data_IF_986798956820
#
_entry.id   IF_986798956820
#
_cell.length_a   1.000
_cell.length_b   1.000
_cell.length_c   1.000
_cell.angle_alpha   90.00
_cell.angle_beta   90.00
_cell.angle_gamma   90.00
#
_symmetry.space_group_name_H-M   'P 1'
#
loop_
_entity.id
_entity.type
_entity.pdbx_description
1 polymer ?
#
# COMPACT_ATOMS: atom_id res chain seq x y z
N UNK A 1 -28.68 -41.78 65.77
CA UNK A 1 -27.44 -41.14 65.70
C UNK A 1 -27.28 -40.89 64.16
N UNK A 2 -27.85 -39.61 63.81
CA UNK A 2 -27.73 -39.56 62.65
C UNK A 2 -26.36 -38.38 62.54
N UNK A 3 -25.97 -38.37 60.87
CA UNK A 3 -24.49 -38.15 60.44
C UNK A 3 -25.38 -36.99 59.02
N UNK A 4 -25.17 -35.81 59.56
CA UNK A 4 -25.57 -34.80 58.37
C UNK A 4 -23.89 -34.59 57.43
N UNK A 5 -24.28 -34.98 56.02
CA UNK A 5 -23.20 -34.84 55.22
C UNK A 5 -23.58 -33.33 54.37
N UNK A 6 -22.62 -32.60 54.75
CA UNK A 6 -22.62 -31.54 53.87
C UNK A 6 -21.88 -31.80 52.92
N UNK A 7 -23.11 -31.23 51.76
CA UNK A 7 -22.32 -31.18 50.07
C UNK A 7 -22.23 -29.73 50.00
N UNK A 8 -20.56 -29.69 49.57
CA UNK A 8 -20.12 -28.53 49.18
C UNK A 8 -20.40 -28.25 47.81
N UNK A 9 -21.23 -27.15 47.38
CA UNK A 9 -21.29 -26.55 46.03
C UNK A 9 -19.63 -25.47 45.61
N UNK A 10 -19.20 -26.16 44.62
CA UNK A 10 -18.23 -25.89 44.16
C UNK A 10 -19.28 -24.70 42.95
N UNK A 11 -18.85 -23.61 43.86
CA UNK A 11 -19.25 -22.19 42.64
C UNK A 11 -18.30 -22.18 41.47
N UNK A 12 -18.41 -22.71 40.10
CA UNK A 12 -17.39 -22.20 39.06
C UNK A 12 -17.87 -20.86 38.35
N UNK A 13 -17.14 -19.97 38.84
CA UNK A 13 -16.81 -18.63 38.07
C UNK A 13 -16.52 -18.87 37.09
N UNK A 14 -17.15 -18.48 36.52
CA UNK A 14 -17.62 -18.28 35.04
C UNK A 14 -16.05 -17.56 34.55
N UNK A 15 -15.21 -17.53 33.75
CA UNK A 15 -13.99 -17.05 32.87
C UNK A 15 -14.36 -15.65 32.45
N UNK A 16 -14.85 -14.62 32.85
CA UNK A 16 -15.13 -13.66 32.32
C UNK A 16 -14.34 -13.26 30.94
N UNK A 17 -14.85 -13.25 30.23
CA UNK A 17 -13.89 -12.91 28.43
C UNK A 17 -13.48 -11.35 29.20
N UNK A 18 -12.05 -11.58 28.85
CA UNK A 18 -11.32 -10.15 29.01
C UNK A 18 -11.74 -9.27 28.03
N UNK A 19 -12.63 -8.25 28.19
CA UNK A 19 -12.50 -7.32 26.68
C UNK A 19 -11.56 -7.22 26.23
N UNK A 20 -10.79 -7.31 24.97
CA UNK A 20 -9.94 -6.84 24.26
C UNK A 20 -8.87 -5.35 24.96
N UNK A 21 -7.63 -5.88 25.56
CA UNK A 21 -7.32 -4.64 25.39
C UNK A 21 -7.25 -3.52 24.56
N UNK A 22 -7.95 -2.48 24.95
CA UNK A 22 -8.23 -1.03 24.48
C UNK A 22 -7.05 -0.43 24.23
N UNK A 23 -6.61 -0.52 23.44
CA UNK A 23 -4.53 0.04 22.55
C UNK A 23 -4.83 1.26 23.80
N UNK A 24 -3.57 1.54 23.87
CA UNK A 24 -3.36 2.29 24.86
C UNK A 24 -3.39 3.78 23.84
N UNK A 25 -4.05 4.85 24.21
CA UNK A 25 -4.25 5.86 23.37
C UNK A 25 -2.93 6.84 22.46
N UNK A 26 -2.84 6.53 21.27
CA UNK A 26 -1.51 6.57 20.29
C UNK A 26 -0.37 8.17 20.96
N UNK A 27 0.07 7.94 20.68
CA UNK A 27 0.92 9.21 21.37
C UNK A 27 0.73 10.00 20.98
N UNK A 28 -0.84 10.62 21.02
CA UNK A 28 -0.88 12.07 20.30
C UNK A 28 0.33 13.06 20.59
N UNK A 29 0.52 13.27 21.70
CA UNK A 29 1.25 14.34 22.41
C UNK A 29 2.25 14.94 21.86
N UNK A 30 3.24 13.93 21.33
CA UNK A 30 4.22 14.53 20.36
C UNK A 30 4.13 15.16 19.13
N UNK A 31 4.19 16.56 18.79
CA UNK A 31 3.59 17.04 17.27
C UNK A 31 4.61 16.17 16.48
N UNK A 32 4.14 16.14 14.84
CA UNK A 32 4.99 15.64 14.22
C UNK A 32 6.14 16.65 13.42
N UNK A 33 7.62 16.33 13.68
CA UNK A 33 8.90 17.25 13.00
C UNK A 33 8.64 18.19 12.29
N UNK A 34 7.59 17.78 11.28
CA UNK A 34 7.42 18.93 10.19
C UNK A 34 6.70 20.21 11.08
N UNK A 35 6.32 20.34 12.36
CA UNK A 35 5.68 21.30 13.09
C UNK A 35 6.27 21.67 14.01
N UNK A 36 7.91 21.24 14.24
CA UNK A 36 8.04 21.59 15.53
C UNK A 36 8.79 23.09 15.01
N UNK A 37 9.84 23.61 16.06
CA UNK A 37 10.32 24.81 16.05
C UNK A 37 11.83 24.59 16.74
N UNK A 38 12.79 24.50 16.11
CA UNK A 38 12.55 24.51 14.32
C UNK A 38 11.48 23.34 13.58
N UNK A 39 11.45 23.37 12.10
CA UNK A 39 10.51 22.26 12.06
C UNK A 39 12.06 21.47 11.79
N UNK A 40 11.83 20.03 11.40
CA UNK A 40 13.15 18.66 10.79
C UNK A 40 13.15 19.30 9.26
N UNK A 41 13.95 19.67 9.39
CA UNK A 41 14.93 19.30 7.63
C UNK A 41 14.39 18.23 6.70
N UNK A 42 14.37 17.50 5.81
CA UNK A 42 14.13 16.43 5.08
C UNK A 42 14.92 16.90 3.56
N UNK A 43 15.81 17.78 4.30
CA UNK A 43 16.64 17.88 2.85
C UNK A 43 17.77 16.98 2.54
N UNK A 44 18.90 16.21 1.73
CA UNK A 44 19.43 15.38 2.05
C UNK A 44 20.69 16.25 2.76
N UNK A 45 21.52 14.92 2.90
CA UNK A 45 22.89 15.76 4.25
C UNK A 45 22.47 16.12 5.58
N UNK A 46 21.31 16.59 5.87
CA UNK A 46 21.06 16.51 6.80
C UNK A 46 21.19 15.48 8.56
N UNK A 47 21.68 15.93 9.12
CA UNK A 47 21.87 15.16 10.04
C UNK A 47 20.28 13.98 10.72
N UNK A 48 20.31 12.55 10.77
CA UNK A 48 19.98 11.56 11.31
C UNK A 48 19.65 11.72 12.75
N UNK A 49 18.01 12.44 13.24
CA UNK A 49 18.10 12.43 15.13
C UNK A 49 17.41 11.14 15.21
N UNK A 50 17.84 10.18 16.70
CA UNK A 50 17.83 9.22 17.27
C UNK A 50 17.50 9.28 18.76
N UNK A 51 16.43 8.70 19.00
CA UNK A 51 15.43 7.73 18.19
C UNK A 51 14.56 8.96 17.04
N UNK A 52 14.52 8.45 15.96
CA UNK A 52 13.92 9.35 14.92
C UNK A 52 11.84 9.70 16.12
N UNK A 53 11.53 11.28 15.88
CA UNK A 53 10.56 11.17 16.92
C UNK A 53 9.40 11.35 16.21
N UNK A 54 9.39 10.76 14.61
CA UNK A 54 7.99 10.42 13.60
C UNK A 54 8.25 8.89 13.72
N UNK A 55 8.82 8.20 14.24
CA UNK A 55 8.75 6.57 14.42
C UNK A 55 8.17 6.41 16.15
N UNK A 56 7.02 6.23 15.66
CA UNK A 56 5.97 6.01 16.91
C UNK A 56 5.87 4.53 17.42
N UNK A 57 6.23 4.38 18.86
CA UNK A 57 6.16 2.78 19.24
C UNK A 57 4.46 3.16 20.16
N UNK A 58 3.87 2.30 19.61
CA UNK A 58 2.52 2.20 19.98
C UNK A 58 2.22 0.93 21.07
N UNK A 59 2.54 -0.26 20.40
CA UNK A 59 2.51 -1.58 21.03
C UNK A 59 4.27 -1.79 21.11
N UNK A 60 4.75 -2.28 22.69
CA UNK A 60 6.06 -2.76 23.03
C UNK A 60 6.73 -3.64 21.81
N UNK A 61 5.86 -4.60 21.32
CA UNK A 61 6.36 -5.47 20.17
C UNK A 61 6.80 -5.08 18.94
N UNK A 62 6.60 -3.12 18.99
CA UNK A 62 7.11 -2.70 17.42
C UNK A 62 8.54 -2.69 17.56
N UNK A 63 8.93 -2.29 18.81
CA UNK A 63 10.42 -2.48 18.94
C UNK A 63 11.50 -3.02 18.29
N UNK A 64 10.45 -4.53 17.92
CA UNK A 64 11.76 -5.39 17.76
C UNK A 64 11.16 -5.49 16.21
N UNK A 65 10.78 -4.20 15.19
CA UNK A 65 10.82 -3.99 14.24
C UNK A 65 11.53 -2.35 13.71
N UNK A 66 11.38 -1.55 14.72
CA UNK A 66 11.76 -0.36 14.54
C UNK A 66 13.19 -0.28 15.58
N UNK A 67 14.26 -0.43 14.83
CA UNK A 67 15.41 -0.48 15.74
C UNK A 67 15.91 1.14 15.93
N UNK A 68 16.02 1.25 17.07
CA UNK A 68 16.26 2.70 18.03
C UNK A 68 17.16 3.55 17.44
N UNK A 69 18.23 3.56 17.00
CA UNK A 69 19.13 3.69 15.65
C UNK A 69 19.06 3.82 14.17
N UNK A 70 17.65 3.92 13.94
CA UNK A 70 17.29 4.50 12.62
C UNK A 70 16.54 5.36 12.70
N UNK A 71 17.07 6.20 11.03
CA UNK A 71 16.11 7.50 10.99
C UNK A 71 15.44 7.57 10.07
N UNK A 72 14.06 7.95 9.87
CA UNK A 72 13.77 8.27 8.41
C UNK A 72 14.27 8.91 7.69
N UNK A 73 14.19 8.54 6.37
CA UNK A 73 15.18 9.93 5.03
C UNK A 73 14.70 10.31 4.08
N UNK A 74 14.32 11.02 3.53
CA UNK A 74 13.91 11.21 2.48
C UNK A 74 15.38 11.16 1.43
N UNK A 75 14.83 10.13 0.25
CA UNK A 75 16.36 9.67 -1.02
C UNK A 75 16.37 10.52 -1.83
N UNK A 76 14.84 10.85 -2.21
CA UNK A 76 14.84 12.23 -3.45
C UNK A 76 13.55 12.82 -3.35
N UNK A 77 13.08 13.51 -4.11
CA UNK A 77 11.99 14.45 -4.55
C UNK A 77 11.86 14.66 -6.26
N UNK A 78 10.86 14.97 -6.37
CA UNK A 78 10.87 15.69 -7.69
C UNK A 78 9.40 14.82 -8.78
N UNK A 79 8.82 13.72 -8.27
CA UNK A 79 7.57 13.32 -8.56
C UNK A 79 6.29 14.28 -8.38
N UNK A 80 5.24 13.82 -9.55
CA UNK A 80 4.09 14.46 -9.51
C UNK A 80 3.07 13.57 -8.26
N UNK A 81 3.50 12.59 -8.51
CA UNK A 81 2.80 11.24 -7.52
C UNK A 81 3.24 10.09 -7.70
N UNK A 82 4.50 9.98 -6.61
CA UNK A 82 5.10 8.57 -6.49
C UNK A 82 4.27 7.42 -6.07
N UNK A 83 4.25 6.17 -6.95
CA UNK A 83 3.16 5.14 -6.62
C UNK A 83 4.50 4.07 -6.66
N UNK A 84 3.71 2.80 -6.67
CA UNK A 84 3.83 1.47 -7.04
C UNK A 84 5.83 1.18 -6.96
N UNK A 85 6.06 0.72 -5.54
CA UNK A 85 7.65 0.82 -5.28
C UNK A 85 7.96 -0.71 -5.17
N UNK A 86 8.99 -1.59 -6.16
CA UNK A 86 9.18 -2.54 -6.12
C UNK A 86 10.81 -2.85 -6.32
N UNK A 87 11.28 -3.94 -5.60
CA UNK A 87 12.82 -3.89 -5.20
C UNK A 87 13.10 -5.23 -6.36
N UNK A 88 14.23 -4.78 -6.70
CA UNK A 88 15.02 -5.77 -7.50
C UNK A 88 15.96 -6.90 -6.80
N UNK A 89 15.75 -7.44 -6.43
CA UNK A 89 16.90 -7.65 -5.91
C UNK A 89 18.44 -8.56 -6.68
N UNK A 90 18.06 -8.88 -7.84
CA UNK A 90 19.38 -9.20 -8.80
C UNK A 90 19.67 -7.69 -9.41
N UNK A 91 18.81 -6.96 -9.40
CA UNK A 91 19.58 -5.84 -10.03
C UNK A 91 19.96 -4.36 -9.29
N UNK A 92 19.52 -4.96 -7.67
CA UNK A 92 19.86 -4.30 -6.50
C UNK A 92 19.38 -2.60 -6.78
N UNK A 93 18.15 -2.13 -7.16
CA UNK A 93 17.53 -1.34 -6.93
C UNK A 93 15.85 -1.31 -7.30
N UNK A 94 14.98 -0.21 -6.45
CA UNK A 94 13.87 0.11 -6.42
C UNK A 94 13.47 0.60 -7.47
N UNK A 95 12.31 0.18 -8.48
CA UNK A 95 11.50 0.59 -9.24
C UNK A 95 10.98 1.72 -8.57
N UNK A 96 10.14 2.70 -8.87
CA UNK A 96 8.89 3.06 -9.07
C UNK A 96 8.53 3.91 -9.41
N UNK A 97 7.13 4.24 -9.89
CA UNK A 97 6.18 5.27 -10.70
C UNK A 97 6.52 6.49 -10.05
N UNK A 98 5.96 7.44 -11.25
CA UNK A 98 5.50 8.74 -10.74
C UNK A 98 4.31 8.86 -12.07
N UNK A 99 3.11 8.32 -11.64
CA UNK A 99 1.98 8.01 -12.25
C UNK A 99 1.71 9.08 -13.33
N UNK A 100 1.26 10.50 -12.63
CA UNK A 100 0.79 11.84 -13.57
C UNK A 100 2.28 11.85 -14.59
N UNK A 101 3.03 11.47 -13.77
CA UNK A 101 4.78 12.44 -14.49
C UNK A 101 4.78 11.64 -15.58
N UNK A 102 4.16 10.10 -15.63
CA UNK A 102 4.25 9.28 -17.06
C UNK A 102 5.64 8.96 -16.63
N UNK A 103 6.64 8.46 -15.98
CA UNK A 103 7.55 8.03 -15.88
C UNK A 103 8.15 7.53 -14.54
N UNK A 104 8.54 5.98 -14.78
CA UNK A 104 9.12 5.25 -14.29
C UNK A 104 10.63 5.49 -13.82
N UNK A 105 11.01 5.60 -12.41
CA UNK A 105 12.19 6.01 -12.15
C UNK A 105 12.85 4.63 -11.21
N UNK A 106 14.29 4.71 -11.15
CA UNK A 106 14.89 3.32 -10.18
C UNK A 106 15.53 4.29 -9.37
N UNK A 107 15.86 4.02 -8.06
CA UNK A 107 16.30 4.33 -7.52
C UNK A 107 18.03 3.41 -7.11
N UNK A 108 19.09 3.71 -7.24
CA UNK A 108 20.34 2.66 -7.63
C UNK A 108 20.78 2.60 -5.89
N UNK A 109 20.81 1.20 -5.52
CA UNK A 109 21.08 1.20 -4.04
C UNK A 109 22.65 1.89 -3.97
N UNK A 110 23.45 1.22 -4.51
CA UNK A 110 24.78 1.26 -4.33
C UNK A 110 25.63 2.95 -4.54
N UNK A 111 24.52 3.81 -5.41
CA UNK A 111 24.83 5.00 -5.43
C UNK A 111 24.18 6.05 -5.20
N UNK A 112 23.25 6.08 -4.47
CA UNK A 112 22.38 6.29 -3.17
C UNK A 112 21.59 7.37 -4.34
N UNK A 113 21.52 7.28 -5.64
CA UNK A 113 20.90 7.96 -6.22
C UNK A 113 19.68 7.38 -7.37
N UNK A 114 18.32 8.25 -7.39
CA UNK A 114 17.50 8.12 -8.57
C UNK A 114 17.76 8.66 -10.19
N UNK A 115 17.05 8.08 -10.81
CA UNK A 115 17.69 8.52 -12.02
C UNK A 115 16.05 7.55 -13.09
N UNK A 116 16.09 8.57 -14.05
CA UNK A 116 14.82 7.83 -14.94
C UNK A 116 14.76 6.66 -15.94
N UNK A 117 14.19 5.80 -15.91
CA UNK A 117 14.16 4.65 -16.18
C UNK A 117 13.49 4.39 -17.39
N UNK A 118 12.05 4.51 -17.77
CA UNK A 118 11.14 4.95 -18.51
C UNK A 118 10.60 5.76 -18.69
N UNK A 119 10.41 6.63 -20.10
CA UNK A 119 9.98 7.75 -20.31
C UNK A 119 9.24 7.61 -21.97
N UNK A 120 8.14 7.34 -22.43
CA UNK A 120 6.81 7.71 -21.38
C UNK A 120 7.14 6.30 -20.71
N UNK A 121 6.22 6.00 -19.59
CA UNK A 121 5.76 4.81 -18.98
C UNK A 121 4.45 4.62 -18.87
N UNK A 122 3.36 4.80 -19.31
CA UNK A 122 2.37 4.70 -19.77
C UNK A 122 1.23 5.11 -19.07
N UNK A 123 1.49 6.17 -17.87
CA UNK A 123 0.99 6.55 -16.63
C UNK A 123 1.09 4.75 -15.92
N UNK A 124 3.04 4.26 -15.98
CA UNK A 124 2.34 3.23 -14.98
C UNK A 124 2.07 3.38 -13.39
N UNK A 125 1.59 2.71 -12.49
CA UNK A 125 1.07 2.65 -11.24
C UNK A 125 1.70 1.64 -10.40
N UNK A 126 1.08 0.57 -9.98
CA UNK A 126 1.61 -0.38 -9.13
C UNK A 126 2.59 -1.19 -10.20
N UNK A 127 3.86 -1.74 -9.38
CA UNK A 127 4.66 -2.61 -9.91
C UNK A 127 5.33 -3.75 -9.00
N UNK A 128 5.65 -5.31 -9.19
CA UNK A 128 5.77 -6.05 -8.62
C UNK A 128 7.21 -6.62 -9.40
N UNK A 129 7.97 -7.53 -8.51
CA UNK A 129 8.66 -8.99 -9.30
C UNK A 129 8.11 -9.78 -8.84
N UNK A 130 7.71 -10.54 -10.60
CA UNK A 130 7.92 -11.92 -9.89
C UNK A 130 8.57 -12.77 -9.33
N UNK A 131 8.30 -14.33 -8.99
CA UNK A 131 9.32 -15.25 -8.73
C UNK A 131 10.52 -15.56 -9.38
N UNK A 132 10.54 -15.10 -11.13
CA UNK A 132 11.71 -15.28 -12.17
C UNK A 132 12.24 -13.81 -11.87
N UNK A 133 12.11 -13.04 -11.30
CA UNK A 133 12.77 -11.53 -11.16
C UNK A 133 12.21 -10.31 -12.13
N UNK A 134 11.34 -10.90 -13.10
CA UNK A 134 11.05 -9.68 -14.09
C UNK A 134 9.61 -9.01 -13.56
N UNK A 135 9.79 -7.97 -14.18
CA UNK A 135 8.62 -6.91 -14.09
C UNK A 135 7.84 -6.85 -14.26
N UNK A 136 6.76 -6.94 -13.13
CA UNK A 136 5.34 -6.64 -13.61
C UNK A 136 4.90 -5.11 -13.51
N UNK A 137 4.19 -4.62 -14.33
CA UNK A 137 3.57 -3.16 -14.03
C UNK A 137 2.18 -3.42 -14.37
N UNK A 138 1.12 -2.47 -13.78
CA UNK A 138 0.10 -1.99 -14.39
C UNK A 138 0.10 -0.65 -14.87
N UNK A 139 -0.67 -0.15 -16.29
CA UNK A 139 -0.19 0.96 -16.87
C UNK A 139 -1.85 1.38 -17.39
N UNK A 140 -1.79 3.25 -16.63
CA UNK A 140 -3.40 3.07 -16.36
C UNK A 140 -3.47 3.73 -17.71
N UNK A 141 -2.78 4.35 -18.75
CA UNK A 141 -2.85 4.68 -19.57
C UNK A 141 -3.32 4.12 -21.13
N UNK A 142 -3.37 2.38 -20.71
CA UNK A 142 -2.90 1.31 -21.98
C UNK A 142 -4.31 0.58 -21.39
N UNK A 143 -4.56 0.96 -20.05
CA UNK A 143 -5.45 0.04 -19.60
C UNK A 143 -5.19 -1.21 -19.58
N UNK A 144 -4.05 -1.80 -18.72
CA UNK A 144 -3.16 -3.01 -19.18
C UNK A 144 -2.29 -3.16 -18.18
N UNK A 145 -2.36 -5.00 -17.84
CA UNK A 145 -1.40 -5.50 -16.91
C UNK A 145 0.44 -5.92 -17.83
N UNK A 146 1.34 -5.56 -17.83
CA UNK A 146 2.54 -6.00 -18.59
C UNK A 146 3.58 -6.68 -17.72
N UNK A 147 4.47 -7.36 -18.57
CA UNK A 147 5.58 -7.90 -17.90
C UNK A 147 6.44 -7.83 -18.67
N UNK A 148 7.76 -7.44 -18.03
CA UNK A 148 8.97 -7.45 -18.84
C UNK A 148 9.66 -8.01 -18.77
N UNK A 149 9.92 -9.11 -19.99
CA UNK A 149 10.78 -10.08 -20.02
C UNK A 149 12.48 -10.05 -19.97
N UNK A 150 13.14 -10.96 -19.50
CA UNK A 150 14.84 -11.27 -19.26
C UNK A 150 14.99 -10.11 -20.56
N UNK A 151 14.64 -10.24 -21.90
CA UNK A 151 15.21 -9.95 -23.26
C UNK A 151 14.92 -8.56 -23.15
N UNK A 152 13.88 -7.81 -22.39
CA UNK A 152 13.96 -6.72 -22.15
C UNK A 152 12.61 -6.78 -23.30
N UNK A 153 11.94 -7.36 -23.86
CA UNK A 153 10.56 -7.80 -24.26
C UNK A 153 9.74 -7.50 -23.45
N UNK A 154 8.11 -6.71 -24.02
CA UNK A 154 7.33 -6.44 -23.34
C UNK A 154 5.79 -7.82 -23.71
N UNK A 155 5.80 -8.34 -22.53
CA UNK A 155 4.44 -9.30 -22.80
C UNK A 155 2.91 -8.38 -21.86
N UNK A 156 1.83 -8.54 -22.78
CA UNK A 156 0.61 -7.70 -22.04
C UNK A 156 0.40 -9.26 -21.49
N UNK A 157 0.20 -8.78 -20.32
CA UNK A 157 -0.76 -10.12 -19.60
C UNK A 157 -2.53 -10.29 -19.61
N UNK A 158 -2.74 -8.85 -19.94
CA UNK A 158 -3.92 -8.35 -19.68
C UNK A 158 -4.56 -6.99 -19.72
N UNK A 159 -5.55 -6.99 -20.65
CA UNK A 159 -5.67 -6.17 -21.23
C UNK A 159 -7.64 -5.49 -21.34
N UNK A 160 -7.87 -6.86 -20.80
CA UNK A 160 -9.07 -6.76 -21.29
C UNK A 160 -9.78 -8.37 -20.56
N UNK A 161 -11.06 -8.19 -20.06
CA UNK A 161 -12.10 -9.14 -19.41
C UNK A 161 -13.42 -9.04 -20.60
N UNK A 162 -13.62 -10.53 -20.71
CA UNK A 162 -14.78 -10.65 -21.47
C UNK A 162 -15.09 -9.93 -22.68
N UNK A 163 -13.88 -9.54 -23.18
CA UNK A 163 -14.06 -8.79 -24.84
C UNK A 163 -14.48 -7.02 -24.11
N UNK A 164 -14.35 -6.73 -22.94
CA UNK A 164 -14.30 -5.37 -22.49
C UNK A 164 -13.23 -4.40 -22.02
N UNK A 165 -12.66 -3.61 -22.31
CA UNK A 165 -11.46 -3.57 -21.52
C UNK A 165 -11.23 -3.52 -20.11
N UNK A 166 -10.00 -3.26 -19.83
CA UNK A 166 -9.81 -3.30 -17.99
C UNK A 166 -9.85 -1.40 -17.77
N UNK A 167 -10.33 -1.45 -16.35
CA UNK A 167 -10.50 -0.03 -15.79
C UNK A 167 -8.96 0.60 -16.20
N UNK A 168 -8.39 1.23 -15.45
CA UNK A 168 -6.80 1.23 -14.58
C UNK A 168 -6.49 0.53 -13.41
N UNK A 169 -5.82 -0.77 -14.21
CA UNK A 169 -5.33 -1.87 -13.24
C UNK A 169 -4.16 -0.96 -12.53
N UNK A 170 -3.79 -1.31 -11.06
CA UNK A 170 -3.24 -0.40 -9.94
C UNK A 170 -2.25 -0.90 -9.27
N UNK A 171 -2.80 -2.11 -8.81
CA UNK A 171 -1.55 -2.47 -7.61
C UNK A 171 -1.62 -3.93 -8.25
N UNK A 172 -0.43 -4.66 -7.95
CA UNK A 172 0.10 -6.52 -8.33
C UNK A 172 0.46 -6.94 -7.62
N UNK A 173 0.32 -8.21 -7.48
CA UNK A 173 0.76 -9.13 -6.27
C UNK A 173 1.24 -10.34 -7.50
N UNK A 174 2.70 -11.23 -7.38
CA UNK A 174 2.68 -12.74 -7.96
C UNK A 174 2.18 -13.31 -6.87
N UNK A 175 2.09 -14.56 -7.28
CA UNK A 175 1.71 -15.66 -6.80
C UNK A 175 2.41 -17.08 -6.77
N UNK A 176 3.33 -17.63 -5.97
CA UNK A 176 3.85 -18.96 -6.01
C UNK A 176 3.95 -19.90 -6.87
N UNK A 177 2.20 -20.30 -7.69
CA UNK A 177 1.76 -21.04 -8.45
C UNK A 177 1.86 -20.63 -9.56
N UNK A 178 2.39 -19.00 -9.95
CA UNK A 178 2.96 -18.71 -11.50
C UNK A 178 2.00 -17.40 -11.75
N UNK A 179 0.60 -17.54 -11.00
CA UNK A 179 -0.59 -16.98 -11.04
C UNK A 179 0.02 -14.84 -10.83
N UNK A 180 -0.93 -13.99 -11.35
CA UNK A 180 -0.68 -12.76 -10.99
C UNK A 180 -1.53 -11.98 -11.08
N UNK A 181 -1.95 -11.54 -9.60
CA UNK A 181 -2.96 -10.99 -9.06
C UNK A 181 -2.57 -9.06 -8.97
N UNK A 182 -4.07 -8.60 -9.20
CA UNK A 182 -4.37 -7.39 -9.77
C UNK A 182 -5.03 -6.79 -9.37
N UNK A 183 -5.82 -5.46 -9.01
CA UNK A 183 -6.69 -4.61 -8.89
C UNK A 183 -6.90 -3.87 -10.08
N UNK A 184 -8.03 -3.31 -10.31
CA UNK A 184 -8.94 -2.73 -11.25
C UNK A 184 -9.87 -1.67 -11.02
N UNK A 185 -8.90 -0.53 -10.55
CA UNK A 185 -10.35 0.61 -9.78
C UNK A 185 -9.77 1.62 -11.41
N UNK A 186 -11.05 2.36 -10.78
CA UNK A 186 -11.30 3.59 -11.82
C UNK A 186 -10.59 4.67 -11.68
N UNK A 187 -9.31 4.76 -10.95
CA UNK A 187 -8.22 5.68 -10.51
C UNK A 187 -7.22 6.39 -11.45
N UNK A 188 -7.39 5.84 -12.43
CA UNK A 188 -6.70 6.33 -13.65
C UNK A 188 -7.52 6.84 -14.94
N UNK A 189 -9.00 6.91 -14.71
CA UNK A 189 -9.67 7.30 -14.91
C UNK A 189 -9.95 8.91 -14.84
N UNK A 190 -9.40 9.61 -13.94
CA UNK A 190 -9.59 10.30 -13.44
C UNK A 190 -8.42 11.61 -13.12
N UNK A 191 -7.31 10.88 -13.04
CA UNK A 191 -5.73 10.85 -13.13
C UNK A 191 -5.84 12.11 -12.20
N UNK A 192 -6.47 12.50 -11.42
CA UNK A 192 -6.17 13.56 -10.29
C UNK A 192 -5.45 13.12 -9.93
N UNK A 193 -4.50 12.11 -8.89
CA UNK A 193 -3.58 11.90 -8.72
C UNK A 193 -1.67 12.44 -9.60
N UNK A 194 -1.09 13.62 -8.11
CA UNK A 194 0.16 13.80 -8.74
C UNK A 194 -0.46 15.25 -9.03
N UNK A 195 -1.30 15.98 -8.81
CA UNK A 195 -1.48 17.19 -8.33
C UNK A 195 -1.14 18.17 -6.76
N UNK A 196 -0.19 18.96 -7.14
CA UNK A 196 0.23 19.30 -5.71
C UNK A 196 -0.87 19.15 -4.33
N UNK A 197 -1.99 19.48 -4.61
CA UNK A 197 -3.18 18.73 -3.64
C UNK A 197 -3.79 18.50 -4.55
N UNK A 198 -5.11 17.22 -3.82
CA UNK A 198 -5.53 16.43 -4.12
C UNK A 198 -7.22 17.41 -4.14
N UNK A 199 -8.09 16.87 -4.90
CA UNK A 199 -8.80 17.82 -5.23
C UNK A 199 -9.66 18.26 -4.03
N UNK A 200 -9.73 19.51 -4.17
CA UNK A 200 -10.12 20.50 -3.03
C UNK A 200 -9.41 21.10 -2.04
N UNK A 201 -8.08 20.37 -2.09
CA UNK A 201 -6.84 21.24 -1.59
C UNK A 201 -6.42 22.60 -1.60
N UNK A 202 -5.70 22.87 -0.92
CA UNK A 202 -5.12 24.60 -1.03
C UNK A 202 -4.86 24.65 -2.62
N UNK A 203 -3.89 24.38 -3.03
CA UNK A 203 -3.26 24.26 -4.69
C UNK A 203 -4.07 23.59 -5.63
N UNK A 204 -5.07 23.09 -5.73
CA UNK A 204 -6.17 22.09 -5.91
C UNK A 204 -7.60 22.20 -6.06
N UNK A 205 -8.09 23.47 -5.98
CA UNK A 205 -9.46 23.89 -4.49
C UNK A 205 -10.11 23.23 -5.91
N UNK A 206 -10.17 23.08 -7.29
CA UNK A 206 -10.94 23.22 -8.21
C UNK A 206 -11.40 21.48 -8.89
N UNK A 207 -10.51 20.81 -7.88
CA UNK A 207 -9.85 19.32 -8.43
C UNK A 207 -9.53 19.05 -9.72
N UNK A 208 -8.55 19.92 -10.30
CA UNK A 208 -8.69 19.92 -11.68
C UNK A 208 -7.10 19.05 -12.05
N UNK A 209 -7.21 18.10 -12.83
CA UNK A 209 -6.50 17.19 -13.97
C UNK A 209 -5.19 18.00 -14.28
N UNK A 210 -3.92 17.80 -13.86
CA UNK A 210 -2.94 17.84 -14.66
C UNK A 210 -3.05 18.00 -16.18
N UNK A 211 -2.78 19.28 -17.06
CA UNK A 211 -3.15 19.46 -18.65
C UNK A 211 -2.19 18.07 -19.05
N UNK A 212 -2.87 17.35 -20.17
CA UNK A 212 -2.24 16.28 -20.78
C UNK A 212 -1.72 14.83 -20.19
N UNK A 213 -2.86 14.70 -19.16
CA UNK A 213 -2.79 13.13 -18.58
C UNK A 213 -4.45 12.89 -18.38
N UNK A 214 -5.23 12.55 -18.96
CA UNK A 214 -6.10 12.02 -18.86
C UNK A 214 -7.24 13.33 -19.58
N UNK A 215 -8.35 12.64 -19.69
CA UNK A 215 -9.52 13.31 -20.09
C UNK A 215 -9.88 14.28 -19.21
N UNK A 216 -10.35 15.51 -19.03
CA UNK A 216 -11.10 16.25 -18.28
C UNK A 216 -12.46 15.73 -17.87
N UNK A 217 -13.12 14.50 -18.39
CA UNK A 217 -14.70 14.51 -18.59
C UNK A 217 -14.08 12.83 -17.53
N UNK A 218 -14.42 12.84 -16.37
CA UNK A 218 -14.70 11.92 -15.94
C UNK A 218 -15.23 10.33 -17.00
N UNK A 219 -14.45 9.50 -16.47
CA UNK A 219 -14.33 8.02 -17.09
C UNK A 219 -14.10 7.53 -18.78
N UNK A 220 -12.86 8.80 -19.00
CA UNK A 220 -12.24 8.65 -20.28
C UNK A 220 -10.73 8.87 -20.04
N UNK A 221 -9.91 7.45 -20.39
CA UNK A 221 -8.81 7.59 -19.83
C UNK A 221 -8.16 7.47 -21.64
N UNK A 222 -8.14 8.25 -22.50
CA UNK A 222 -7.11 7.70 -23.96
C UNK A 222 -8.47 8.20 -24.56
N UNK A 223 -9.44 8.64 -24.33
CA UNK A 223 -10.74 8.36 -25.27
C UNK A 223 -11.86 7.44 -24.87
N UNK A 224 -11.28 6.66 -24.16
CA UNK A 224 -12.10 5.31 -24.10
C UNK A 224 -12.69 5.22 -22.54
N UNK A 225 -14.24 4.93 -22.63
CA UNK A 225 -15.43 4.96 -21.67
C UNK A 225 -15.07 3.67 -20.97
N UNK A 226 -14.84 3.60 -19.74
CA UNK A 226 -15.21 2.87 -18.67
C UNK A 226 -16.21 1.24 -18.88
N UNK A 227 -15.70 0.20 -19.19
CA UNK A 227 -16.87 -0.90 -19.43
C UNK A 227 -16.93 -1.88 -18.83
N UNK A 228 -15.97 -1.90 -17.90
CA UNK A 228 -16.53 -2.81 -16.60
C UNK A 228 -16.13 -2.45 -15.15
N UNK A 229 -17.13 -2.98 -14.50
CA UNK A 229 -17.16 -2.81 -12.84
C UNK A 229 -15.63 -3.19 -12.28
N UNK A 230 -15.48 -2.19 -11.37
CA UNK A 230 -13.95 -2.71 -10.38
C UNK A 230 -14.23 -4.00 -9.64
N UNK A 231 -12.37 -4.59 -10.00
CA UNK A 231 -12.59 -6.00 -9.57
C UNK A 231 -11.05 -5.89 -9.17
N UNK A 232 -10.96 -7.11 -8.13
CA UNK A 232 -9.66 -7.65 -8.34
C UNK A 232 -9.81 -9.24 -9.27
N UNK A 233 -8.25 -9.10 -10.14
CA UNK A 233 -8.44 -10.23 -10.81
C UNK A 233 -7.05 -11.41 -10.52
N UNK A 234 -7.58 -12.29 -11.52
CA UNK A 234 -6.28 -12.93 -11.32
C UNK A 234 -5.79 -13.67 -12.97
N UNK A 235 -4.77 -13.55 -13.35
CA UNK A 235 -4.20 -14.41 -14.54
C UNK A 235 -3.61 -15.32 -13.89
N UNK A 236 -3.80 -16.44 -14.54
CA UNK A 236 -3.06 -17.72 -14.80
C UNK A 236 -2.00 -17.80 -15.92
N UNK A 237 -0.75 -18.67 -15.51
CA UNK A 237 0.07 -18.97 -16.42
C UNK A 237 -0.37 -19.31 -17.85
N UNK A 238 -1.68 -20.39 -18.21
CA UNK A 238 -2.60 -20.38 -19.19
C UNK A 238 -2.80 -19.55 -19.73
N UNK A 239 -3.23 -18.11 -19.32
CA UNK A 239 -3.59 -17.24 -20.08
C UNK A 239 -5.06 -16.79 -19.63
N UNK A 240 -5.40 -17.60 -18.73
CA UNK A 240 -6.79 -17.83 -18.27
C UNK A 240 -7.09 -15.91 -17.23
N UNK A 241 -8.04 -15.26 -17.23
CA UNK A 241 -8.37 -14.22 -16.50
C UNK A 241 -9.77 -14.28 -15.60
N UNK A 242 -9.29 -14.23 -14.73
CA UNK A 242 -10.39 -14.73 -13.96
C UNK A 242 -10.58 -13.07 -12.86
N UNK A 243 -12.00 -12.89 -12.83
CA UNK A 243 -12.57 -12.19 -11.72
C UNK A 243 -12.86 -13.03 -10.53
N UNK A 244 -12.22 -12.29 -9.31
CA UNK A 244 -11.77 -13.07 -8.06
C UNK A 244 -13.02 -12.33 -7.39
N UNK A 245 -12.73 -10.80 -7.39
CA UNK A 245 -13.60 -10.21 -6.25
C UNK A 245 -14.66 -8.89 -6.71
N UNK A 246 -15.70 -9.26 -6.83
CA UNK A 246 -16.40 -8.17 -8.00
C UNK A 246 -16.42 -6.88 -7.04
N UNK A 247 -17.21 -5.60 -7.56
CA UNK A 247 -17.69 -4.48 -7.07
C UNK A 247 -18.63 -4.46 -5.76
N UNK A 248 -19.39 -5.22 -6.68
CA UNK A 248 -20.54 -5.96 -5.10
C UNK A 248 -20.05 -6.43 -3.96
N UNK A 249 -18.91 -7.49 -3.69
CA UNK A 249 -18.08 -7.39 -2.97
C UNK A 249 -17.35 -6.40 -1.71
N UNK A 250 -16.48 -5.78 -3.11
CA UNK A 250 -15.49 -4.90 -2.36
C UNK A 250 -15.37 -3.69 -3.33
N UNK A 251 -16.11 -2.72 -3.10
CA UNK A 251 -15.73 -1.89 -3.87
C UNK A 251 -14.89 -0.99 -4.49
N UNK A 252 -14.12 -0.16 -5.21
CA UNK A 252 -12.54 0.66 -5.78
C UNK A 252 -12.10 -0.20 -5.07
N UNK A 253 -11.50 -1.51 -4.93
CA UNK A 253 -10.38 -2.27 -4.54
C UNK A 253 -8.60 -1.61 -5.14
N UNK A 254 -7.77 -1.34 -4.27
CA UNK A 254 -6.59 -0.67 -4.14
C UNK A 254 -5.34 -1.11 -4.30
N UNK A 255 -4.54 -1.07 -2.74
CA UNK A 255 -3.34 -2.04 -2.62
C UNK A 255 -3.77 -3.39 -2.38
N UNK A 256 -3.19 -4.70 -2.54
CA UNK A 256 -3.25 -5.88 -2.14
C UNK A 256 -1.99 -6.51 -1.91
N UNK A 257 -1.72 -7.51 -1.13
CA UNK A 257 -0.80 -8.51 -0.45
C UNK A 257 -1.14 -9.81 -0.01
N UNK A 258 -0.21 -10.47 -0.08
CA UNK A 258 -0.48 -11.79 0.67
C UNK A 258 0.29 -11.97 1.77
N UNK A 259 -0.64 -12.91 2.77
CA UNK A 259 0.13 -13.22 4.15
C UNK A 259 1.53 -14.04 3.67
N UNK A 260 2.60 -14.18 4.52
CA UNK A 260 3.38 -14.99 3.75
C UNK A 260 3.18 -16.77 3.39
N UNK A 261 2.81 -16.56 3.75
CA UNK A 261 2.48 -18.25 3.49
C UNK A 261 0.90 -17.97 2.66
N UNK A 262 1.06 -17.27 1.73
CA UNK A 262 0.15 -17.36 0.57
C UNK A 262 -1.64 -18.22 0.95
N UNK A 263 -1.82 -17.90 2.39
CA UNK A 263 -2.95 -18.29 2.64
C UNK A 263 -4.19 -17.30 3.07
N UNK A 264 -3.79 -16.24 2.91
CA UNK A 264 -4.74 -14.88 3.28
C UNK A 264 -3.85 -13.52 2.04
N UNK A 265 -5.24 -13.18 1.00
CA UNK A 265 -5.21 -12.16 0.67
C UNK A 265 -5.82 -10.94 0.91
N UNK A 266 -4.56 -9.59 1.15
CA UNK A 266 -5.42 -8.81 2.20
C UNK A 266 -5.42 -7.88 0.79
N UNK A 267 -6.55 -6.59 0.73
CA UNK A 267 -6.84 -5.96 -0.31
C UNK A 267 -8.00 -4.89 0.57
N UNK A 268 -7.23 -3.64 0.23
CA UNK A 268 -7.91 -2.19 0.25
C UNK A 268 -8.75 -1.92 -0.61
N UNK A 269 -10.10 -1.23 0.28
CA UNK A 269 -10.76 -0.23 -0.45
C UNK A 269 -10.80 0.78 -0.16
N UNK A 270 -10.36 1.67 -1.13
CA UNK A 270 -9.74 3.19 -1.03
C UNK A 270 -10.91 4.50 -1.25
N UNK A 271 -11.80 3.58 -1.45
CA UNK A 271 -13.09 4.34 -1.92
C UNK A 271 -13.23 5.18 -3.68
N UNK A 272 -13.54 6.36 -3.77
CA UNK A 272 -13.45 6.48 -5.15
C UNK A 272 -12.00 7.21 -5.87
N UNK A 273 -11.04 7.36 -4.77
CA UNK A 273 -9.47 7.83 -5.33
C UNK A 273 -8.89 7.90 -3.87
N UNK A 274 -7.59 8.28 -4.31
CA UNK A 274 -6.74 8.75 -2.77
C UNK A 274 -7.09 9.97 -2.51
N UNK A 275 -7.16 10.41 -1.08
CA UNK A 275 -7.66 11.55 -0.46
C UNK A 275 -9.34 12.30 -0.82
N UNK A 276 -9.97 10.99 -1.21
CA UNK A 276 -11.58 10.92 -1.33
C UNK A 276 -11.99 10.78 0.21
N UNK A 277 -12.95 11.89 0.78
CA UNK A 277 -13.70 11.71 1.53
C UNK A 277 -14.68 11.29 1.59
N UNK A 278 -15.51 11.48 0.44
CA UNK A 278 -17.04 11.33 -0.20
C UNK A 278 -17.33 9.78 0.40
N UNK A 279 -18.44 9.70 -0.04
CA UNK A 279 -19.40 8.46 0.13
C UNK A 279 -19.13 7.34 -0.59
N UNK A 280 -18.57 6.70 -1.00
CA UNK A 280 -18.88 5.23 -2.08
C UNK A 280 -17.38 3.68 -2.03
N UNK A 281 -16.90 4.39 -1.03
CA UNK A 281 -15.77 3.57 -0.63
C UNK A 281 -15.39 3.42 1.07
N UNK A 282 -14.57 2.43 1.01
CA UNK A 282 -14.92 2.39 2.59
C UNK A 282 -13.67 2.69 2.94
N UNK A 283 -12.70 2.96 2.89
CA UNK A 283 -11.07 3.02 3.14
C UNK A 283 -10.82 2.09 4.35
N UNK A 284 -10.99 1.02 4.22
CA UNK A 284 -10.96 0.25 4.83
C UNK A 284 -9.90 -1.10 4.47
N UNK A 285 -9.35 -2.07 5.10
CA UNK A 285 -8.86 -3.32 4.76
C UNK A 285 -9.45 -5.09 4.65
N UNK A 286 -9.07 -5.08 3.92
CA UNK A 286 -10.32 -6.72 4.49
C UNK A 286 -9.56 -7.52 3.92
N UNK A 287 -9.39 -8.89 4.47
CA UNK A 287 -9.16 -10.03 4.66
C UNK A 287 -9.54 -11.16 3.98
N UNK A 288 -9.34 -12.09 3.14
CA UNK A 288 -9.56 -13.14 2.06
C UNK A 288 -8.85 -14.36 2.35
N UNK A 289 -9.81 -15.30 2.67
CA UNK A 289 -9.02 -16.83 2.61
C UNK A 289 -9.21 -17.57 1.65
N UNK A 290 -7.03 -17.64 0.96
CA UNK A 290 -6.81 -18.00 -0.46
C UNK A 290 -7.46 -19.78 -0.40
N UNK A 291 -8.39 -20.02 -1.40
CA UNK A 291 -8.99 -21.35 -1.69
C UNK A 291 -8.19 -21.98 -3.16
N UNK A 292 -6.89 -22.21 -3.52
CA UNK A 292 -6.45 -22.30 -4.71
C UNK A 292 -6.44 -20.93 -5.88
N UNK A 293 -7.72 -21.15 -6.29
CA UNK A 293 -7.86 -20.11 -7.43
C UNK A 293 -9.37 -18.50 -7.06
N UNK A 294 -9.29 -19.07 -6.04
CA UNK A 294 -10.65 -18.29 -5.56
C UNK A 294 -10.08 -17.44 -4.33
N UNK A 295 -11.45 -17.39 -3.51
CA UNK A 295 -10.97 -16.46 -2.56
C UNK A 295 -12.47 -16.69 -1.89
N UNK A 296 -12.26 -16.93 -0.26
CA UNK A 296 -13.65 -16.88 0.48
C UNK A 296 -13.29 -16.08 2.00
N UNK A 297 -14.28 -15.93 2.32
CA UNK A 297 -14.56 -15.75 3.99
C UNK A 297 -13.97 -14.19 4.40
N UNK A 298 -14.48 -13.11 3.37
CA UNK A 298 -14.44 -12.13 3.73
C UNK A 298 -14.11 -11.54 5.17
N UNK A 299 -13.36 -10.63 5.57
CA UNK A 299 -13.70 -10.08 6.65
C UNK A 299 -12.73 -8.89 6.92
N UNK A 300 -13.25 -7.95 7.76
CA UNK A 300 -12.65 -6.87 8.11
C UNK A 300 -11.27 -7.02 8.98
N UNK A 301 -10.05 -6.66 8.27
CA UNK A 301 -9.15 -6.65 9.10
C UNK A 301 -8.55 -5.00 9.71
N UNK A 302 -8.79 -4.09 9.19
CA UNK A 302 -8.57 -2.82 9.66
C UNK A 302 -9.48 -1.65 8.97
N UNK A 303 -10.02 -0.81 10.25
CA UNK A 303 -10.92 0.47 9.64
C UNK A 303 -10.35 1.96 9.24
N UNK A 304 -8.70 1.45 9.62
CA UNK A 304 -7.93 2.60 10.18
C UNK A 304 -8.21 3.60 10.35
N UNK A 305 -8.84 3.27 11.33
CA UNK A 305 -8.92 4.79 12.47
C UNK A 305 -8.16 4.56 13.38
N UNK A 306 -7.73 5.91 13.62
CA UNK A 306 -6.89 6.53 14.74
C UNK A 306 -7.15 7.71 15.07
N UNK A 307 -6.63 7.78 16.25
CA UNK A 307 -7.39 9.54 17.37
C UNK A 307 -8.54 9.84 16.67
N UNK A 308 -9.41 8.83 16.05
CA UNK A 308 -10.91 9.51 15.28
C UNK A 308 -10.70 9.96 13.86
N UNK A 309 -9.04 9.99 13.31
CA UNK A 309 -9.23 10.38 11.82
C UNK A 309 -9.15 8.75 11.16
N UNK A 310 -9.63 9.34 10.20
CA UNK A 310 -10.09 8.06 8.94
C UNK A 310 -8.49 7.98 7.90
N UNK A 311 -7.66 7.22 8.13
CA UNK A 311 -6.01 6.94 7.97
C UNK A 311 -6.69 6.26 6.25
N UNK A 312 -6.70 7.13 5.16
CA UNK A 312 -6.95 6.38 3.53
C UNK A 312 -5.65 5.40 3.46
N UNK A 313 -6.27 3.97 3.57
CA UNK A 313 -5.11 3.22 2.93
C UNK A 313 -5.16 3.36 1.47
N UNK A 314 -4.00 2.75 0.92
CA UNK A 314 -3.52 3.01 -0.40
C UNK A 314 -2.64 1.75 -0.93
N UNK A 315 -1.59 1.52 -0.77
CA UNK A 315 -0.63 0.46 -0.77
C UNK A 315 0.06 -0.58 0.31
N UNK A 316 0.03 -1.25 0.58
CA UNK A 316 0.44 -2.35 1.40
C UNK A 316 1.43 -3.29 1.32
N UNK A 317 1.91 -4.18 3.02
CA UNK A 317 2.94 -4.80 2.20
C UNK A 317 3.12 -5.55 3.68
N UNK A 318 3.18 -7.29 3.34
CA UNK A 318 3.55 -8.16 4.35
C UNK A 318 4.70 -8.22 4.41
N UNK A 319 5.23 -8.22 6.03
CA UNK A 319 7.14 -8.43 6.52
C UNK A 319 6.69 -9.87 6.57
N UNK A 320 7.93 -10.56 7.14
CA UNK A 320 8.32 -12.06 7.00
C UNK A 320 7.35 -12.85 8.32
N UNK A 321 7.04 -11.87 9.42
CA UNK A 321 6.26 -12.01 10.85
C UNK A 321 4.85 -12.12 10.16
N UNK A 322 4.21 -11.85 9.33
CA UNK A 322 3.28 -11.44 8.47
C UNK A 322 2.47 -9.97 9.41
N UNK A 323 3.08 -9.34 9.81
CA UNK A 323 2.80 -7.70 10.03
C UNK A 323 2.39 -6.99 8.73
N UNK A 324 1.20 -6.16 9.18
CA UNK A 324 1.13 -5.50 7.85
C UNK A 324 1.73 -4.33 7.76
N UNK A 325 2.17 -3.49 6.89
CA UNK A 325 2.79 -2.62 6.82
C UNK A 325 1.84 -1.47 5.79
N UNK A 326 1.31 -0.62 6.25
CA UNK A 326 0.27 -0.18 5.70
C UNK A 326 0.32 1.58 5.28
N UNK A 327 0.08 1.99 4.25
CA UNK A 327 0.26 3.33 3.78
C UNK A 327 -0.82 4.56 4.72
N UNK A 328 -0.66 5.66 4.87
CA UNK A 328 -1.96 6.62 5.61
C UNK A 328 -1.45 7.82 4.68
N UNK A 329 -2.77 7.37 3.66
CA UNK A 329 -3.53 8.97 2.79
C UNK A 329 -4.25 9.97 3.90
N UNK A 330 -3.53 10.70 4.63
CA UNK A 330 -4.43 11.21 5.82
C UNK A 330 -3.25 12.88 6.20
N UNK A 331 -4.29 13.50 6.88
CA UNK A 331 -3.81 14.71 7.48
C UNK A 331 -2.28 14.72 7.90
N UNK A 332 -1.84 16.26 7.99
CA UNK A 332 -0.24 16.10 8.34
C UNK A 332 -0.39 15.50 9.90
N UNK A 333 0.65 14.52 10.09
CA UNK A 333 0.73 13.89 11.77
C UNK A 333 -0.15 12.49 11.67
N UNK A 334 -1.15 12.56 10.75
CA UNK A 334 -1.20 10.92 10.36
C UNK A 334 -0.79 10.21 8.94
N UNK A 335 -0.31 11.22 8.27
CA UNK A 335 0.62 10.81 6.97
C UNK A 335 1.69 10.18 7.49
N UNK A 336 1.78 9.00 6.34
CA UNK A 336 2.59 8.27 6.41
C UNK A 336 2.39 6.54 6.39
N UNK A 337 2.82 5.28 7.23
CA UNK A 337 3.03 4.22 7.41
C UNK A 337 2.60 3.66 8.81
N UNK A 338 1.33 3.03 8.73
CA UNK A 338 0.78 2.29 10.18
C UNK A 338 1.35 0.60 9.88
N UNK A 339 1.14 0.22 11.33
CA UNK A 339 1.98 -1.49 11.03
C UNK A 339 1.21 -2.26 12.34
N UNK A 340 0.52 -2.78 11.88
CA UNK A 340 -0.29 -3.95 12.21
C UNK A 340 0.09 -5.41 12.62
N UNK A 341 -0.47 -5.80 13.72
CA UNK A 341 -0.03 -7.20 13.83
C UNK A 341 -0.63 -8.14 13.07
N UNK A 342 -0.78 -9.35 12.60
CA UNK A 342 -1.48 -10.13 11.52
C UNK A 342 -2.54 -10.39 12.38
N UNK A 343 -3.26 -10.02 13.11
CA UNK A 343 -4.53 -10.02 13.97
C UNK A 343 -5.23 -8.70 14.03
N UNK A 344 -4.53 -7.56 12.83
CA UNK A 344 -5.37 -6.54 13.24
C UNK A 344 -4.84 -5.32 14.48
N UNK A 345 -4.22 -5.86 15.15
CA UNK A 345 -3.88 -4.29 16.07
C UNK A 345 -2.52 -3.87 15.68
N UNK A 346 -3.16 -2.40 15.72
CA UNK A 346 -2.05 -1.49 15.79
C UNK A 346 -0.87 -1.33 16.44
N UNK A 347 0.21 -1.16 16.20
CA UNK A 347 1.62 -1.81 17.24
C UNK A 347 2.43 -0.64 17.06
N UNK A 348 2.38 0.63 15.76
CA UNK A 348 3.43 1.24 15.39
C UNK A 348 3.11 2.11 14.34
N UNK A 349 3.87 3.41 14.18
CA UNK A 349 3.32 3.97 12.79
C UNK A 349 5.08 4.74 12.52
N UNK A 350 4.71 5.09 11.21
CA UNK A 350 6.02 5.68 10.54
C UNK A 350 5.26 7.55 10.38
N UNK A 351 6.03 8.45 10.60
CA UNK A 351 4.96 9.90 10.11
C UNK A 351 5.77 10.49 8.79
N UNK A 352 5.20 10.73 7.95
CA UNK A 352 5.94 11.47 6.97
C UNK A 352 5.19 12.82 6.94
N UNK A 353 6.08 14.01 6.22
CA UNK A 353 5.82 15.01 6.05
C UNK A 353 4.95 15.05 4.40
N UNK A 354 4.39 14.52 3.51
CA UNK A 354 3.56 13.90 2.64
C UNK A 354 2.92 12.66 2.90
N UNK A 355 1.99 12.75 1.95
CA UNK A 355 1.04 11.74 1.94
C UNK A 355 1.37 10.46 1.63
N UNK A 356 1.45 9.21 2.13
CA UNK A 356 1.91 8.15 1.81
C UNK A 356 1.08 7.16 0.86
N UNK A 357 0.98 7.16 -0.18
CA UNK A 357 0.81 6.44 -1.27
C UNK A 357 0.80 5.14 -1.08
N UNK A 358 2.44 4.43 -1.51
CA UNK A 358 2.49 2.95 -1.77
C UNK A 358 3.91 2.65 -1.02
N UNK A 359 4.29 1.44 -0.43
CA UNK A 359 5.35 0.61 0.00
C UNK A 359 6.18 0.20 -0.46
N UNK A 360 7.28 -0.34 -0.09
CA UNK A 360 7.91 -1.63 -0.60
C UNK A 360 9.10 -1.97 0.22
N UNK A 361 9.43 -3.28 0.77
CA UNK A 361 10.50 -3.70 1.30
C UNK A 361 11.54 -4.11 0.50
N UNK A 362 12.87 -3.09 0.54
CA UNK A 362 14.04 -4.04 -0.25
C UNK A 362 15.24 -3.32 0.65
N UNK A 363 16.27 -3.15 -0.12
CA UNK A 363 17.65 -3.34 0.08
C UNK A 363 18.16 -4.54 0.29
N UNK A 364 19.54 -4.90 -0.09
CA UNK A 364 20.08 -5.90 0.02
C UNK A 364 19.64 -7.21 0.93
N UNK A 365 19.13 -6.82 2.23
CA UNK A 365 19.03 -7.52 2.87
C UNK A 365 17.12 -7.62 3.01
N UNK A 366 16.82 -6.61 2.81
CA UNK A 366 15.01 -6.86 2.02
C UNK A 366 14.32 -5.80 3.52
N UNK A 367 15.60 -5.31 4.36
CA UNK A 367 15.46 -4.80 5.65
C UNK A 367 14.99 -3.09 5.47
N UNK A 368 14.84 -2.91 4.15
CA UNK A 368 14.74 -1.67 3.92
C UNK A 368 13.24 -1.21 3.43
N UNK A 369 12.87 -0.16 4.53
CA UNK A 369 10.83 -0.15 3.84
C UNK A 369 11.25 1.27 3.62
N UNK A 370 10.71 1.33 1.87
CA UNK A 370 10.86 2.55 0.87
C UNK A 370 9.50 2.28 0.94
N UNK A 371 9.22 4.05 1.07
CA UNK A 371 7.58 4.83 1.15
C UNK A 371 7.82 5.98 0.04
N UNK A 372 6.90 5.46 -0.62
CA UNK A 372 6.22 6.30 -2.19
C UNK A 372 5.32 7.29 -1.57
N UNK A 373 5.34 8.56 -1.32
CA UNK A 373 4.82 9.89 -0.77
C UNK A 373 4.93 10.70 -1.56
N UNK A 374 3.53 11.39 -1.96
CA UNK A 374 3.05 12.12 -2.99
C UNK A 374 4.35 12.79 -4.40
N UNK A 375 5.34 13.67 -3.72
CA UNK A 375 6.78 14.07 -4.55
C UNK A 375 7.70 13.06 -4.33
N UNK A 376 7.69 12.43 -3.26
CA UNK A 376 8.81 12.37 -2.52
C UNK A 376 9.01 10.68 -2.60
N UNK A 377 10.62 9.95 -2.28
CA UNK A 377 10.65 8.50 -2.33
C UNK A 377 11.48 8.59 -0.50
N UNK A 378 11.13 7.82 0.21
CA UNK A 378 11.72 7.66 1.84
C UNK A 378 11.76 6.18 1.73
N UNK A 379 13.20 6.21 3.04
CA UNK A 379 13.14 4.72 3.05
C UNK A 379 13.63 4.97 4.57
N UNK A 380 13.01 3.76 5.44
CA UNK A 380 13.54 3.42 6.93
C UNK A 380 13.91 2.25 6.90
N UNK A 381 15.13 2.22 7.70
CA UNK A 381 15.48 0.78 8.23
C UNK A 381 14.90 0.13 9.53
N UNK A 382 14.80 -1.20 8.74
CA UNK A 382 13.82 -2.11 10.00
C UNK A 382 14.64 -3.14 10.23
N UNK A 383 14.12 -3.78 11.49
CA UNK A 383 14.75 -4.99 11.89
C UNK A 383 14.20 -6.49 11.14
N UNK A 384 12.92 -6.53 10.44
CA UNK A 384 12.03 -6.91 9.72
C UNK A 384 12.49 -6.79 8.18
N UNK A 385 11.86 -8.35 7.44
CA UNK A 385 12.18 -8.61 5.86
C UNK A 385 10.70 -8.37 5.18
N UNK A 386 10.57 -7.85 4.15
CA UNK A 386 9.45 -8.01 3.68
C UNK A 386 9.34 -9.45 2.91
N UNK A 387 8.18 -9.97 3.03
CA UNK A 387 7.76 -11.18 2.76
C UNK A 387 7.03 -12.08 1.47
N UNK A 388 6.93 -10.48 0.59
CA UNK A 388 7.16 -10.95 -0.69
C UNK A 388 8.24 -10.91 -1.51
N UNK A 389 8.35 -11.80 -3.03
CA UNK A 389 9.67 -11.70 -3.77
C UNK A 389 10.17 -10.19 -4.00
N UNK A 390 11.26 -9.76 -4.45
CA UNK A 390 11.70 -8.68 -4.57
C UNK A 390 13.22 -8.97 -4.81
#
# INVERSE_FOLDING_TARGET
AGGAGLAAAAVMRGAEAQAPASNPPAQTGTPPSTITNPPRDWSAGHPSIYPDPDVLVIDPSFRSLAPGNAAVRRVWTGAQWAEGPAWSSQGQYLVFSDVTGNTQYRYLWDADMVVPFRKPSNNTNGNSLDFEGRQLSCEDFNRRVVRWEHDGSLRVIADNFDGKGLNSPNDIVPHPDGSIWFTDPPYGDRLNEGHPDEAGGPTNPQGLLKPGVGAPNAGVIGGKKRELPTAVYRWDPSGKLEQIITETQLPDPNGLCFSPDYKTLYVISTGQGPGDTGPGGKREVYAFDVEGTKVANMRLFTDMMLDGVKCGPDGMRADVYGNLWISSNAPLGYAGVLCFTKEGKLIGRIRLPEVCANLAFGGPKRDRLFMCASTSLFVYQTTTQGAAPG
#
